data_IF_094912656442
#
_entry.id   IF_094912656442
#
_cell.length_a   1.000
_cell.length_b   1.000
_cell.length_c   1.000
_cell.angle_alpha   90.00
_cell.angle_beta   90.00
_cell.angle_gamma   90.00
#
_symmetry.space_group_name_H-M   'P 1'
#
loop_
_entity.id
_entity.type
_entity.pdbx_description
1 polymer ?
#
# COMPACT_ATOMS: atom_id res chain seq x y z
N UNK A 1 78.38 -21.87 35.28
CA UNK A 1 78.45 -23.10 36.37
C UNK A 1 76.93 -22.79 36.23
N UNK A 2 76.12 -23.26 35.28
CA UNK A 2 74.57 -23.71 34.81
C UNK A 2 73.96 -24.60 35.28
N UNK A 3 72.83 -24.70 36.05
CA UNK A 3 72.01 -25.76 36.74
C UNK A 3 70.77 -25.19 35.79
N UNK A 4 70.81 -26.46 34.97
CA UNK A 4 69.22 -26.03 33.88
C UNK A 4 68.79 -27.45 34.51
N UNK A 5 67.53 -26.97 35.60
CA UNK A 5 66.35 -27.66 35.69
C UNK A 5 65.60 -28.11 34.38
N UNK A 6 65.66 -29.80 34.52
CA UNK A 6 64.92 -30.49 33.44
C UNK A 6 62.79 -30.89 34.06
N UNK A 7 62.62 -29.58 33.02
CA UNK A 7 61.30 -29.85 33.49
C UNK A 7 60.27 -30.60 32.67
N UNK A 8 60.02 -31.92 33.68
CA UNK A 8 59.07 -32.78 33.45
C UNK A 8 57.94 -32.76 32.50
N UNK A 9 58.34 -33.58 31.71
CA UNK A 9 57.35 -33.52 30.25
C UNK A 9 55.98 -34.37 30.46
N UNK A 10 55.91 -35.06 31.45
CA UNK A 10 55.18 -35.93 31.74
C UNK A 10 53.54 -35.12 32.40
N UNK A 11 53.92 -32.94 33.18
CA UNK A 11 52.30 -32.65 33.40
C UNK A 11 52.10 -31.63 32.33
N UNK A 12 53.09 -31.67 31.16
CA UNK A 12 52.53 -31.03 29.96
C UNK A 12 51.12 -31.29 29.25
N UNK A 13 51.23 -33.00 29.13
CA UNK A 13 49.87 -33.96 28.32
C UNK A 13 48.93 -33.50 29.12
N UNK A 14 48.70 -33.26 30.67
CA UNK A 14 47.69 -32.95 31.26
C UNK A 14 47.20 -31.51 31.68
N UNK A 15 48.10 -30.64 31.07
CA UNK A 15 47.68 -29.14 31.10
C UNK A 15 47.61 -29.16 29.57
N UNK A 16 47.38 -29.67 28.75
CA UNK A 16 47.17 -29.48 26.93
C UNK A 16 45.81 -30.11 26.71
N UNK A 17 45.66 -31.21 27.75
CA UNK A 17 44.21 -31.84 27.41
C UNK A 17 43.39 -31.44 28.40
N UNK A 18 43.26 -30.26 29.52
CA UNK A 18 42.29 -29.81 30.47
C UNK A 18 42.30 -28.55 29.38
N UNK A 19 43.17 -27.98 28.84
CA UNK A 19 42.78 -26.68 28.19
C UNK A 19 42.09 -27.01 26.58
N UNK A 20 42.57 -28.38 26.10
CA UNK A 20 41.96 -28.99 25.18
C UNK A 20 40.14 -28.92 25.32
N UNK A 21 40.04 -29.74 26.59
CA UNK A 21 38.61 -30.04 26.94
C UNK A 21 37.66 -28.57 27.24
N UNK A 22 38.50 -27.25 27.52
CA UNK A 22 37.86 -26.26 27.96
C UNK A 22 37.65 -25.76 26.79
N UNK A 23 38.26 -25.49 25.72
CA UNK A 23 38.05 -24.79 24.35
C UNK A 23 36.86 -25.64 23.71
N UNK A 24 37.09 -27.02 23.65
CA UNK A 24 35.42 -27.72 23.23
C UNK A 24 34.11 -27.61 23.59
N UNK A 25 34.12 -26.85 25.09
CA UNK A 25 33.01 -26.64 25.71
C UNK A 25 32.40 -25.07 25.41
N UNK A 26 32.97 -24.37 24.61
CA UNK A 26 33.08 -22.82 24.58
C UNK A 26 32.32 -22.83 22.73
N UNK A 27 32.33 -23.67 21.85
CA UNK A 27 31.48 -23.45 20.55
C UNK A 27 30.43 -24.15 20.31
N UNK A 28 29.24 -24.50 21.86
CA UNK A 28 28.34 -24.92 21.68
C UNK A 28 27.37 -23.99 22.53
N UNK A 29 27.22 -22.86 22.19
CA UNK A 29 25.62 -21.97 22.38
C UNK A 29 26.29 -20.36 21.62
N UNK A 30 26.53 -20.11 20.40
CA UNK A 30 26.22 -18.85 19.71
C UNK A 30 24.52 -19.04 18.96
N UNK A 31 23.78 -19.12 19.39
CA UNK A 31 22.30 -19.03 18.53
C UNK A 31 22.36 -17.38 19.05
N UNK A 32 22.35 -16.27 18.26
CA UNK A 32 22.42 -15.21 18.12
C UNK A 32 20.64 -15.17 18.14
N UNK A 33 20.03 -15.08 19.43
CA UNK A 33 19.01 -14.66 19.57
C UNK A 33 18.47 -13.25 19.48
N UNK A 34 18.03 -12.56 18.01
CA UNK A 34 17.79 -11.41 18.04
C UNK A 34 16.58 -11.07 18.96
N UNK A 35 16.78 -10.40 20.27
CA UNK A 35 16.11 -9.73 20.86
C UNK A 35 15.39 -8.37 20.68
N UNK A 36 13.98 -8.22 20.40
CA UNK A 36 13.33 -7.06 20.12
C UNK A 36 13.58 -6.08 21.47
N UNK A 37 13.08 -4.64 20.99
CA UNK A 37 13.59 -3.70 22.42
C UNK A 37 12.84 -3.90 23.33
N UNK A 38 11.94 -4.81 23.50
CA UNK A 38 10.90 -4.99 24.17
C UNK A 38 11.51 -5.99 25.52
N UNK A 39 12.13 -7.11 24.81
CA UNK A 39 12.99 -8.41 25.58
C UNK A 39 11.81 -9.64 25.46
N UNK A 40 10.89 -9.61 24.14
CA UNK A 40 9.83 -10.57 23.39
C UNK A 40 10.92 -11.18 22.85
N UNK A 41 11.02 -12.88 22.64
CA UNK A 41 11.17 -13.45 21.50
C UNK A 41 9.95 -13.48 20.42
N UNK A 42 9.57 -12.80 19.51
CA UNK A 42 8.95 -12.50 18.18
C UNK A 42 8.99 -14.23 17.28
N UNK A 43 8.30 -14.76 17.41
CA UNK A 43 8.66 -16.10 16.07
C UNK A 43 9.04 -15.99 14.73
N UNK A 44 10.20 -16.07 14.39
CA UNK A 44 9.92 -16.14 13.07
C UNK A 44 9.24 -16.68 12.66
N UNK A 45 8.11 -16.35 11.22
CA UNK A 45 7.54 -17.20 10.74
C UNK A 45 5.69 -16.24 10.54
N UNK A 46 5.67 -15.48 11.02
CA UNK A 46 4.29 -15.07 10.50
C UNK A 46 4.12 -13.53 10.57
N UNK A 47 3.91 -13.22 8.81
CA UNK A 47 3.90 -12.39 8.08
C UNK A 47 2.92 -11.17 9.15
N UNK A 48 2.96 -10.07 10.09
CA UNK A 48 2.70 -9.49 10.72
C UNK A 48 1.83 -8.47 9.54
N UNK A 49 -0.03 -9.14 9.54
CA UNK A 49 -0.55 -8.01 8.10
C UNK A 49 -0.98 -7.16 8.94
N UNK A 50 -0.38 -5.80 8.38
CA UNK A 50 -0.90 -4.55 8.99
C UNK A 50 -2.17 -4.20 8.87
N UNK A 51 -2.81 -4.12 10.12
CA UNK A 51 -4.42 -3.66 10.15
C UNK A 51 -4.48 -2.08 10.15
N UNK A 52 -5.50 -1.45 9.69
CA UNK A 52 -5.85 0.04 9.90
C UNK A 52 -5.78 0.74 11.01
N UNK A 53 -6.35 0.11 12.19
CA UNK A 53 -5.94 0.06 13.80
C UNK A 53 -4.02 0.45 14.34
N UNK A 54 -3.54 -0.22 13.34
CA UNK A 54 -1.93 -0.21 13.96
C UNK A 54 -1.12 1.20 12.81
N UNK A 55 -2.07 1.96 11.64
CA UNK A 55 -1.71 3.01 11.16
C UNK A 55 -1.85 4.35 12.05
N UNK A 56 -1.42 5.37 12.39
CA UNK A 56 -1.20 6.66 12.93
C UNK A 56 -2.58 7.36 11.77
N UNK A 57 -3.08 7.99 12.42
CA UNK A 57 -4.04 8.97 11.06
C UNK A 57 -3.52 9.34 10.57
N UNK A 58 -4.03 10.40 9.41
CA UNK A 58 -3.14 11.42 8.88
C UNK A 58 -3.16 12.60 8.96
N UNK A 59 -2.00 12.84 9.49
CA UNK A 59 -1.21 14.41 9.86
C UNK A 59 -0.74 14.64 9.03
N UNK A 60 -1.03 15.09 7.59
CA UNK A 60 -0.74 16.07 6.36
C UNK A 60 0.78 15.64 5.80
N UNK A 61 0.97 14.28 6.34
CA UNK A 61 2.37 14.10 5.55
C UNK A 61 1.82 13.17 4.72
N UNK A 62 2.28 12.68 3.37
CA UNK A 62 1.76 11.64 2.48
C UNK A 62 2.46 10.21 2.80
N UNK A 63 2.93 10.14 3.79
CA UNK A 63 3.18 8.61 4.00
C UNK A 63 3.46 8.78 5.68
N UNK A 64 3.89 7.44 6.09
CA UNK A 64 4.43 7.00 7.41
C UNK A 64 5.06 6.31 7.35
N UNK A 65 6.23 6.08 8.37
CA UNK A 65 6.95 4.76 8.40
C UNK A 65 6.32 3.65 9.57
N UNK A 66 6.21 2.47 9.01
CA UNK A 66 5.73 1.67 9.94
C UNK A 66 6.99 0.63 9.70
N UNK A 67 6.78 -0.55 11.02
CA UNK A 67 7.35 -1.80 11.60
C UNK A 67 8.76 -0.77 11.63
N UNK A 68 9.20 0.08 12.59
CA UNK A 68 10.14 1.32 12.66
C UNK A 68 11.05 0.55 11.27
N UNK A 69 10.28 1.43 10.16
CA UNK A 69 10.74 1.18 8.74
C UNK A 69 11.63 -0.17 8.08
N UNK A 70 11.20 -0.96 8.89
CA UNK A 70 12.17 -2.54 8.49
C UNK A 70 10.85 -3.60 7.90
N UNK A 71 11.77 -3.63 6.12
CA UNK A 71 10.75 -4.39 5.38
C UNK A 71 10.43 -5.95 5.87
N UNK A 72 9.16 -6.66 6.22
CA UNK A 72 9.13 -8.16 6.53
C UNK A 72 8.69 -9.12 5.21
N UNK A 73 10.22 -9.65 4.69
CA UNK A 73 10.50 -10.33 4.07
C UNK A 73 10.87 -12.13 4.63
N UNK A 74 10.19 -12.69 3.66
CA UNK A 74 10.65 -13.88 4.03
C UNK A 74 11.78 -14.44 2.93
N UNK A 75 12.68 -15.11 3.88
CA UNK A 75 13.90 -15.67 3.13
C UNK A 75 13.54 -16.27 1.60
N UNK A 76 12.51 -16.62 1.45
CA UNK A 76 12.03 -17.26 0.17
C UNK A 76 11.52 -16.25 -0.74
N UNK A 77 11.56 -15.06 -0.34
CA UNK A 77 11.33 -14.06 -1.04
C UNK A 77 12.27 -13.30 -2.00
N UNK A 78 13.40 -13.57 -1.68
CA UNK A 78 14.53 -13.22 -1.92
C UNK A 78 15.03 -13.97 -3.35
N UNK A 79 15.89 -13.26 -4.35
CA UNK A 79 16.09 -14.23 -5.74
C UNK A 79 17.10 -13.11 -6.30
N UNK A 80 18.02 -13.70 -7.32
CA UNK A 80 19.32 -13.01 -7.95
C UNK A 80 18.64 -13.28 -9.43
N UNK A 81 17.20 -13.52 -9.52
CA UNK A 81 16.79 -13.69 -10.87
C UNK A 81 15.48 -12.42 -10.69
N UNK A 82 15.21 -11.13 -11.76
CA UNK A 82 14.03 -10.95 -11.38
C UNK A 82 12.77 -11.65 -11.82
N UNK A 83 11.65 -11.29 -11.04
CA UNK A 83 10.54 -11.70 -10.89
C UNK A 83 9.39 -10.69 -10.90
N UNK A 84 7.79 -11.23 -11.09
CA UNK A 84 6.99 -10.16 -10.76
C UNK A 84 5.90 -11.24 -10.86
N UNK A 85 4.80 -11.18 -9.55
CA UNK A 85 3.77 -11.67 -9.13
C UNK A 85 2.68 -10.24 -8.90
N UNK A 86 1.05 -10.85 -9.45
CA UNK A 86 0.45 -10.12 -8.98
C UNK A 86 -0.76 -10.75 -8.61
N UNK A 87 -1.43 -10.61 -7.18
CA UNK A 87 -2.60 -11.47 -6.64
C UNK A 87 -3.82 -11.21 -7.38
N UNK A 88 -4.83 -12.21 -7.88
CA UNK A 88 -6.00 -12.35 -8.42
C UNK A 88 -6.86 -11.05 -8.15
N UNK A 89 -7.76 -10.69 -8.65
CA UNK A 89 -8.77 -9.61 -8.14
C UNK A 89 -9.64 -10.49 -7.48
N UNK A 90 -9.89 -9.52 -5.94
CA UNK A 90 -10.99 -10.28 -4.92
C UNK A 90 -12.41 -10.26 -5.60
N UNK A 91 -13.28 -10.89 -4.65
CA UNK A 91 -14.55 -10.47 -5.25
C UNK A 91 -15.30 -9.42 -5.83
N UNK A 92 -14.61 -8.08 -5.12
CA UNK A 92 -15.01 -7.14 -5.16
C UNK A 92 -14.44 -6.27 -6.32
N UNK A 93 -13.46 -6.90 -7.21
CA UNK A 93 -12.93 -6.54 -8.44
C UNK A 93 -11.10 -5.75 -7.60
N UNK A 94 -11.37 -5.81 -6.52
CA UNK A 94 -9.72 -5.18 -5.49
C UNK A 94 -8.86 -5.93 -5.82
N UNK A 95 -7.56 -5.14 -6.63
CA UNK A 95 -6.54 -5.77 -6.45
C UNK A 95 -6.28 -6.34 -5.27
N UNK A 96 -5.16 -7.13 -5.06
CA UNK A 96 -4.45 -7.68 -3.98
C UNK A 96 -2.52 -7.27 -3.98
N UNK A 97 -2.23 -7.94 -2.88
CA UNK A 97 -0.99 -7.69 -2.94
C UNK A 97 0.05 -8.15 -4.36
N UNK A 98 0.84 -7.49 -4.71
CA UNK A 98 1.71 -6.88 -5.85
C UNK A 98 3.56 -7.20 -5.35
N UNK A 99 4.12 -7.81 -5.90
CA UNK A 99 5.65 -8.08 -5.17
C UNK A 99 6.51 -8.97 -6.69
N UNK A 100 7.68 -8.17 -6.66
CA UNK A 100 8.25 -7.91 -7.69
C UNK A 100 9.77 -7.98 -6.88
N UNK A 101 11.04 -8.75 -7.56
CA UNK A 101 12.04 -8.52 -7.39
C UNK A 101 12.80 -7.94 -8.54
N UNK A 102 13.03 -6.57 -8.52
CA UNK A 102 13.25 -5.02 -9.28
C UNK A 102 14.44 -5.48 -10.06
N UNK A 103 14.55 -5.63 -11.30
CA UNK A 103 16.38 -5.84 -11.63
C UNK A 103 15.89 -5.20 -12.94
N UNK A 104 17.04 -4.64 -13.92
CA UNK A 104 17.32 -3.93 -14.94
C UNK A 104 16.71 -4.75 -16.00
N UNK A 105 16.07 -6.13 -15.84
CA UNK A 105 15.30 -6.97 -16.50
C UNK A 105 14.20 -6.33 -16.64
N UNK A 106 13.42 -6.24 -15.71
CA UNK A 106 11.76 -5.81 -15.78
C UNK A 106 11.68 -4.51 -16.23
N UNK A 107 12.94 -3.38 -16.04
CA UNK A 107 12.76 -2.19 -16.04
C UNK A 107 11.81 -1.97 -18.20
N UNK A 108 11.57 -0.79 -17.66
CA UNK A 108 10.77 -0.51 -19.21
C UNK A 108 11.47 -0.73 -20.62
N UNK A 109 11.47 -1.45 -21.82
CA UNK A 109 12.05 -0.76 -23.01
C UNK A 109 11.50 -0.40 -23.83
N UNK A 110 10.38 0.07 -23.55
CA UNK A 110 9.62 0.89 -24.55
C UNK A 110 9.01 1.92 -23.58
N UNK A 111 7.87 2.75 -24.24
CA UNK A 111 7.25 4.42 -24.01
C UNK A 111 6.05 3.66 -23.30
N UNK A 112 5.41 4.18 -22.21
CA UNK A 112 4.43 3.85 -21.92
C UNK A 112 3.26 4.20 -22.54
N UNK A 113 2.33 2.81 -22.32
CA UNK A 113 1.20 2.87 -23.25
C UNK A 113 -0.26 3.65 -23.06
N UNK A 114 -1.20 3.68 -23.22
CA UNK A 114 -2.35 4.26 -22.75
C UNK A 114 -2.94 3.20 -21.75
N UNK A 115 -3.56 3.80 -20.71
CA UNK A 115 -4.05 2.89 -19.80
C UNK A 115 -6.00 3.01 -18.90
N UNK A 116 -6.56 4.25 -19.91
CA UNK A 116 -7.37 5.06 -20.00
C UNK A 116 -8.62 3.75 -19.60
N UNK A 117 -8.50 2.74 -20.61
CA UNK A 117 -9.13 1.60 -20.55
C UNK A 117 -9.68 0.64 -19.35
N UNK A 118 -8.40 1.06 -18.48
CA UNK A 118 -9.12 -0.11 -16.78
C UNK A 118 -9.57 1.04 -16.20
N UNK A 119 -10.74 0.44 -15.38
CA UNK A 119 -10.73 1.04 -14.38
C UNK A 119 -11.11 0.11 -13.11
N UNK A 120 -10.12 0.62 -12.49
CA UNK A 120 -10.10 0.13 -10.95
C UNK A 120 -11.15 -0.23 -9.82
N UNK A 121 -11.29 -0.82 -9.14
CA UNK A 121 -12.68 -0.66 -8.06
C UNK A 121 -12.96 1.00 -7.99
N UNK A 122 -14.09 1.49 -7.35
CA UNK A 122 -14.46 2.54 -7.08
C UNK A 122 -14.01 3.74 -8.15
N UNK A 123 -13.87 3.20 -9.08
CA UNK A 123 -13.16 4.51 -10.23
C UNK A 123 -14.53 5.75 -10.54
N UNK A 124 -13.60 6.82 -10.01
CA UNK A 124 -14.69 8.54 -10.60
C UNK A 124 -13.79 9.28 -10.86
N UNK A 125 -14.73 9.58 -11.85
CA UNK A 125 -14.05 10.63 -12.95
C UNK A 125 -14.29 12.11 -12.88
N UNK A 126 -13.45 12.52 -11.24
CA UNK A 126 -13.24 13.86 -11.07
C UNK A 126 -12.85 14.89 -11.36
N UNK A 127 -13.06 16.01 -10.70
CA UNK A 127 -12.02 17.07 -11.31
C UNK A 127 -12.15 17.89 -10.02
N UNK A 128 -11.26 18.53 -9.62
CA UNK A 128 -10.96 19.71 -8.49
C UNK A 128 -9.94 20.66 -9.21
N UNK A 129 -10.39 22.05 -9.45
CA UNK A 129 -9.21 23.46 -9.84
C UNK A 129 -7.98 23.40 -8.97
N UNK A 130 -8.13 23.07 -7.85
CA UNK A 130 -6.69 23.11 -6.73
C UNK A 130 -6.05 21.88 -6.47
N UNK A 131 -6.19 20.65 -7.28
CA UNK A 131 -5.59 19.27 -7.49
C UNK A 131 -4.18 19.64 -8.32
N UNK A 132 -3.22 18.88 -8.42
CA UNK A 132 -2.42 19.34 -9.48
C UNK A 132 -2.92 18.44 -10.62
N UNK A 133 -2.93 18.91 -12.08
CA UNK A 133 -3.08 18.17 -13.27
C UNK A 133 -5.00 18.36 -13.01
N UNK A 134 -5.61 18.68 -12.17
CA UNK A 134 -7.34 18.73 -11.75
C UNK A 134 -7.92 17.55 -11.47
N UNK A 135 -7.15 16.54 -12.05
CA UNK A 135 -7.89 14.84 -11.54
C UNK A 135 -8.00 14.60 -10.38
N UNK A 136 -8.64 14.00 -9.68
CA UNK A 136 -8.55 13.49 -8.15
C UNK A 136 -8.20 12.30 -8.12
N UNK A 137 -8.11 11.59 -8.95
CA UNK A 137 -7.97 9.93 -9.09
C UNK A 137 -7.27 9.81 -10.03
N UNK A 138 -5.99 8.79 -9.90
CA UNK A 138 -5.33 8.25 -11.03
C UNK A 138 -5.34 6.62 -11.03
N UNK A 139 -4.91 6.28 -12.33
CA UNK A 139 -5.00 4.87 -11.95
C UNK A 139 -3.65 4.41 -11.51
N UNK A 140 -3.18 4.22 -10.14
CA UNK A 140 -1.80 4.28 -9.79
C UNK A 140 -1.63 3.34 -9.73
N UNK A 141 -0.07 2.28 -10.47
CA UNK A 141 0.09 1.43 -10.50
C UNK A 141 0.80 0.88 -8.89
N UNK A 142 0.34 -0.26 -8.61
CA UNK A 142 1.04 -0.68 -7.31
C UNK A 142 2.79 -0.84 -7.40
N UNK A 143 3.02 -1.65 -8.50
CA UNK A 143 4.44 -1.51 -8.97
C UNK A 143 4.68 -0.43 -9.99
N UNK A 144 5.04 0.74 -9.93
CA UNK A 144 5.34 1.83 -11.18
C UNK A 144 5.35 0.99 -12.58
N UNK A 145 5.31 1.64 -13.44
CA UNK A 145 5.81 1.52 -15.05
C UNK A 145 7.05 1.25 -15.16
N UNK A 146 8.03 2.26 -14.48
CA UNK A 146 9.37 2.61 -14.18
C UNK A 146 10.19 1.34 -14.02
N UNK A 147 9.19 0.44 -12.62
CA UNK A 147 9.93 -0.68 -11.98
C UNK A 147 10.53 -2.03 -13.16
N UNK A 148 8.62 -2.17 -13.26
CA UNK A 148 8.43 -3.58 -14.00
C UNK A 148 8.12 -3.42 -15.91
N UNK A 149 7.77 -2.14 -16.25
CA UNK A 149 7.29 -2.20 -17.58
C UNK A 149 5.60 -2.49 -17.84
N UNK A 150 5.08 -3.23 -16.68
CA UNK A 150 3.80 -3.44 -16.35
C UNK A 150 2.74 -2.27 -16.67
N UNK A 151 2.00 -1.97 -17.99
CA UNK A 151 1.06 -0.84 -18.28
C UNK A 151 -0.27 -0.97 -17.90
N UNK A 152 -0.89 -1.74 -18.64
CA UNK A 152 -2.17 -1.90 -18.46
C UNK A 152 -2.73 -3.14 -17.74
N UNK A 153 -2.11 -3.61 -16.84
CA UNK A 153 -2.05 -5.12 -15.81
C UNK A 153 -3.73 -4.15 -15.16
N UNK A 154 -4.60 -4.89 -14.80
CA UNK A 154 -5.88 -4.57 -14.51
C UNK A 154 -5.22 -4.98 -12.67
N UNK A 155 -4.81 -5.27 -12.53
CA UNK A 155 -4.09 -6.55 -10.79
C UNK A 155 -2.97 -5.51 -10.19
N UNK A 156 -2.56 -4.73 -11.55
CA UNK A 156 -1.16 -3.73 -10.48
C UNK A 156 -2.05 -1.83 -10.54
N UNK A 157 -3.50 -1.85 -10.98
CA UNK A 157 -4.03 -0.61 -10.91
C UNK A 157 -5.21 -0.44 -9.81
N UNK A 158 -4.67 0.29 -9.25
CA UNK A 158 -5.83 0.80 -8.30
C UNK A 158 -6.45 2.26 -8.02
N UNK A 159 -7.61 2.24 -7.80
CA UNK A 159 -8.23 4.15 -7.70
C UNK A 159 -7.26 4.91 -6.67
N UNK A 160 -5.89 5.67 -6.88
CA UNK A 160 -5.46 6.24 -5.85
C UNK A 160 -5.67 8.13 -6.56
N UNK A 161 -5.49 8.86 -5.50
CA UNK A 161 -5.07 10.04 -5.63
C UNK A 161 -4.02 10.21 -6.29
N UNK A 162 -4.57 11.50 -6.94
CA UNK A 162 -3.25 12.58 -7.41
C UNK A 162 -2.05 12.50 -6.29
N UNK A 163 -2.18 12.82 -4.87
CA UNK A 163 -1.78 13.09 -4.22
C UNK A 163 -0.79 11.95 -3.27
N UNK A 164 -1.56 11.09 -3.18
CA UNK A 164 -0.81 9.32 -3.06
C UNK A 164 0.03 8.84 -4.36
N UNK A 165 -0.44 9.40 -5.47
CA UNK A 165 0.59 8.91 -6.73
C UNK A 165 1.46 9.49 -6.52
N UNK A 166 1.94 10.91 -6.03
CA UNK A 166 2.92 11.71 -6.85
C UNK A 166 3.43 12.15 -5.16
N UNK A 167 2.70 12.52 -4.80
CA UNK A 167 3.72 12.50 -3.28
C UNK A 167 4.12 11.43 -2.16
N UNK A 168 2.92 10.38 -2.66
CA UNK A 168 3.27 9.44 -1.24
C UNK A 168 4.75 8.44 -2.38
N UNK A 169 3.83 7.79 -3.54
CA UNK A 169 4.26 6.50 -3.76
C UNK A 169 5.36 7.06 -4.81
N UNK A 170 5.45 7.89 -5.72
CA UNK A 170 6.73 8.24 -6.97
C UNK A 170 7.82 8.20 -6.02
N UNK A 171 8.03 8.78 -4.78
CA UNK A 171 9.41 9.34 -4.40
C UNK A 171 9.91 7.96 -4.17
N UNK A 172 9.45 7.05 -3.11
CA UNK A 172 9.93 5.64 -3.69
C UNK A 172 10.35 4.72 -4.88
N UNK A 173 9.40 4.56 -5.78
CA UNK A 173 9.69 4.36 -7.15
C UNK A 173 10.70 4.65 -7.36
N UNK A 174 10.82 6.04 -7.51
CA UNK A 174 12.37 6.97 -7.95
C UNK A 174 13.44 6.39 -7.13
N UNK A 175 13.22 6.54 -5.99
CA UNK A 175 14.79 5.73 -4.91
C UNK A 175 15.23 4.37 -5.14
N UNK A 176 14.07 3.49 -5.54
CA UNK A 176 14.51 2.12 -6.88
C UNK A 176 14.57 2.05 -7.57
N UNK A 177 14.02 3.07 -8.95
CA UNK A 177 14.45 2.55 -10.07
C UNK A 177 16.15 3.13 -10.24
N UNK A 178 16.28 4.37 -9.44
CA UNK A 178 17.73 5.11 -9.42
C UNK A 178 18.37 4.11 -9.03
N UNK A 179 18.38 3.58 -7.72
CA UNK A 179 19.19 2.02 -7.13
C UNK A 179 19.54 1.35 -8.42
N UNK A 180 18.49 0.84 -8.78
CA UNK A 180 18.51 -0.80 -9.76
C UNK A 180 19.58 -0.25 -10.42
N UNK A 181 19.01 1.07 -11.51
CA UNK A 181 19.75 1.59 -12.84
C UNK A 181 21.28 2.04 -12.79
N UNK A 182 21.52 2.49 -11.53
CA UNK A 182 23.21 2.79 -11.23
C UNK A 182 23.91 1.48 -10.63
N UNK A 183 23.58 0.53 -9.86
CA UNK A 183 24.26 -0.37 -9.11
C UNK A 183 23.99 -1.90 -10.07
N UNK A 184 22.95 -1.95 -10.78
CA UNK A 184 22.32 -3.46 -11.65
C UNK A 184 21.81 -4.57 -10.26
N UNK A 185 22.07 -3.92 -8.88
CA UNK A 185 21.46 -4.92 -7.82
C UNK A 185 19.71 -4.65 -8.03
N UNK A 186 19.12 -6.16 -7.59
CA UNK A 186 18.00 -6.02 -7.31
C UNK A 186 17.86 -5.54 -5.92
N UNK A 187 16.08 -5.26 -5.97
CA UNK A 187 15.40 -4.94 -4.56
C UNK A 187 14.08 -5.62 -5.06
N UNK A 188 14.14 -6.46 -3.94
CA UNK A 188 12.67 -6.95 -3.25
C UNK A 188 11.43 -5.57 -3.11
N UNK A 189 10.79 -5.77 -3.83
CA UNK A 189 9.46 -4.63 -4.19
C UNK A 189 8.42 -5.18 -3.67
N UNK A 190 7.42 -4.74 -2.45
CA UNK A 190 6.22 -5.45 -2.10
C UNK A 190 5.32 -4.11 -2.27
N UNK A 191 3.94 -4.25 -2.53
CA UNK A 191 3.06 -3.49 -2.38
C UNK A 191 1.61 -4.11 -2.09
N UNK A 192 0.84 -3.77 -0.93
CA UNK A 192 -0.43 -4.43 -0.04
C UNK A 192 -1.28 -3.34 -0.06
N UNK A 193 -2.08 -3.42 -0.71
CA UNK A 193 -3.28 -2.21 -1.27
C UNK A 193 -4.23 -2.55 0.73
N UNK A 194 -4.26 -1.50 1.17
CA UNK A 194 -5.19 -2.00 2.34
C UNK A 194 -6.80 -1.35 1.94
N UNK A 195 -7.42 -2.32 2.45
CA UNK A 195 -8.91 -1.90 2.06
C UNK A 195 -9.91 -1.80 3.38
N UNK A 196 -10.46 -1.38 4.02
CA UNK A 196 -11.55 -1.36 4.82
C UNK A 196 -12.78 -2.18 4.83
N UNK A 197 -13.28 -3.22 5.19
CA UNK A 197 -14.18 -4.12 4.91
C UNK A 197 -14.63 -4.20 3.24
N UNK A 198 -15.57 -3.94 2.91
CA UNK A 198 -15.95 -3.43 1.59
C UNK A 198 -15.55 -2.61 1.25
N UNK A 199 -14.75 -1.62 1.30
CA UNK A 199 -14.51 -0.64 0.68
C UNK A 199 -14.03 -0.89 -0.77
N UNK A 200 -14.57 -0.10 -1.82
CA UNK A 200 -13.94 -0.40 -3.44
C UNK A 200 -12.56 0.30 -3.77
N UNK A 201 -12.05 1.89 -2.59
CA UNK A 201 -11.37 2.17 -2.65
C UNK A 201 -10.23 2.10 -1.54
N UNK A 202 -9.16 1.53 -1.82
CA UNK A 202 -8.17 1.13 -0.65
C UNK A 202 -7.77 2.54 0.00
N UNK A 203 -7.94 2.53 1.29
CA UNK A 203 -7.79 3.64 2.61
C UNK A 203 -6.09 4.17 2.26
N UNK A 204 -5.16 2.87 1.67
CA UNK A 204 -4.04 3.52 1.29
C UNK A 204 -2.88 2.19 0.95
N UNK A 205 -1.39 1.77 0.54
CA UNK A 205 -1.06 0.97 0.48
C UNK A 205 0.24 0.84 1.30
N UNK A 206 0.98 -0.31 1.93
CA UNK A 206 1.92 -0.40 2.56
C UNK A 206 3.09 -0.65 1.00
N UNK A 207 4.24 -0.23 1.87
CA UNK A 207 5.47 -0.60 -0.10
C UNK A 207 6.66 -1.09 0.97
N UNK A 208 6.98 -1.94 0.84
CA UNK A 208 8.17 -2.26 1.54
C UNK A 208 9.24 -2.54 0.37
N UNK A 209 10.26 -2.55 0.58
CA UNK A 209 11.40 -2.79 -0.61
C UNK A 209 13.21 -2.78 0.77
N UNK A 210 13.91 -3.56 0.00
CA UNK A 210 14.99 -3.99 0.10
C UNK A 210 15.77 -4.89 -0.67
N UNK A 211 16.96 -3.71 -0.92
CA UNK A 211 18.08 -4.45 -1.49
C UNK A 211 18.48 -5.49 -1.48
N UNK A 212 18.85 -6.54 -2.23
CA UNK A 212 19.32 -7.73 -2.16
C UNK A 212 20.62 -8.25 -1.79
N UNK A 213 22.08 -8.05 -3.05
CA UNK A 213 23.17 -8.38 -3.38
C UNK A 213 23.80 -7.18 -1.85
N UNK A 214 23.76 -6.26 -1.62
CA UNK A 214 24.31 -5.20 -1.00
C UNK A 214 23.79 -5.39 0.64
N UNK A 215 22.93 -6.47 0.82
CA UNK A 215 22.10 -6.82 2.13
C UNK A 215 21.46 -5.55 2.75
N UNK A 216 20.80 -4.72 2.13
CA UNK A 216 19.79 -3.55 2.47
C UNK A 216 20.91 -2.20 2.79
N UNK A 217 21.42 -2.32 2.31
CA UNK A 217 22.70 -1.27 2.47
C UNK A 217 22.54 -0.06 1.77
N UNK A 218 21.74 0.19 0.38
CA UNK A 218 21.34 0.50 -0.80
C UNK A 218 19.82 0.81 -0.62
N UNK A 219 18.83 0.42 -0.44
CA UNK A 219 17.23 0.23 -0.11
C UNK A 219 16.66 -0.91 1.13
N UNK A 220 16.57 -0.03 2.29
CA UNK A 220 15.49 -0.90 3.22
C UNK A 220 14.66 0.04 3.54
N UNK A 221 13.42 -0.07 3.59
CA UNK A 221 12.06 1.32 3.78
C UNK A 221 11.05 0.06 3.98
N UNK A 222 10.09 0.41 5.20
CA UNK A 222 8.53 -0.33 5.31
C UNK A 222 7.87 1.31 5.29
N UNK A 223 7.04 1.40 4.38
CA UNK A 223 6.06 2.57 4.82
C UNK A 223 4.73 2.66 4.63
N UNK A 224 3.35 3.39 4.83
CA UNK A 224 2.52 2.91 4.35
C UNK A 224 2.28 4.63 4.21
N UNK A 225 1.52 4.83 2.56
CA UNK A 225 1.16 6.04 2.10
C UNK A 225 -0.39 5.59 1.99
N UNK A 226 -0.94 7.07 2.34
CA UNK A 226 -2.37 7.53 2.80
C UNK A 226 -3.01 7.69 1.24
N UNK A 227 -4.13 7.08 1.15
CA UNK A 227 -4.60 7.25 -0.31
C UNK A 227 -6.24 8.45 0.18
N UNK A 228 -5.01 9.81 0.42
CA UNK A 228 -5.95 10.84 0.27
C UNK A 228 -5.81 12.01 -0.36
N UNK A 229 -6.58 13.33 -0.49
CA UNK A 229 -6.34 14.36 -1.21
C UNK A 229 -6.71 16.00 -0.06
N UNK A 230 -5.53 16.54 0.25
CA UNK A 230 -5.83 17.24 1.13
C UNK A 230 -6.77 18.14 0.42
N UNK A 231 -8.07 18.78 1.06
CA UNK A 231 -9.05 19.85 0.99
C UNK A 231 -10.02 18.59 0.15
N UNK A 232 -10.20 17.17 0.09
CA UNK A 232 -11.16 16.44 -0.30
C UNK A 232 -11.85 15.40 0.69
N UNK A 233 -12.63 15.50 0.91
CA UNK A 233 -13.43 13.65 1.23
C UNK A 233 -13.74 13.26 0.84
N UNK A 234 -13.20 11.64 1.11
CA UNK A 234 -13.82 10.84 0.06
C UNK A 234 -14.12 9.49 0.60
N UNK A 235 -15.90 9.28 0.10
CA UNK A 235 -16.28 8.05 0.58
C UNK A 235 -15.23 6.60 -0.24
N UNK A 236 -14.44 5.85 0.32
CA UNK A 236 -14.04 4.84 0.43
C UNK A 236 -14.55 3.64 -0.16
N UNK A 237 -15.90 3.44 0.30
CA UNK A 237 -17.30 2.61 -0.31
C UNK A 237 -17.22 2.62 -1.52
N UNK A 238 -17.55 3.92 -1.85
CA UNK A 238 -17.22 3.81 -3.37
C UNK A 238 -16.74 4.91 -4.73
N UNK A 239 -15.72 5.46 -4.28
CA UNK A 239 -15.25 6.37 -4.60
C UNK A 239 -15.75 7.39 -4.77
N UNK A 240 -16.62 7.63 -4.30
CA UNK A 240 -17.15 9.29 -4.63
C UNK A 240 -16.78 10.41 -3.57
N UNK A 241 -16.49 11.56 -3.70
CA UNK A 241 -15.80 12.40 -3.06
C UNK A 241 -16.92 13.69 -3.29
N UNK A 242 -16.37 14.78 -2.37
CA UNK A 242 -16.75 16.13 -2.00
C UNK A 242 -15.57 16.98 -1.77
N UNK A 243 -15.56 18.31 -1.72
CA UNK A 243 -14.59 19.08 -1.25
C UNK A 243 -15.57 19.48 0.32
N UNK A 244 -13.72 19.42 1.10
CA UNK A 244 -13.51 19.74 2.06
C UNK A 244 -14.03 21.18 2.76
N UNK A 245 -15.34 21.19 3.13
CA UNK A 245 -16.04 22.19 3.88
C UNK A 245 -14.54 23.30 4.75
N UNK A 246 -13.97 24.41 4.27
CA UNK A 246 -13.08 24.96 5.36
C UNK A 246 -13.91 25.88 6.50
N UNK A 247 -14.88 25.48 7.09
CA UNK A 247 -15.86 25.99 8.00
C UNK A 247 -16.29 24.88 9.60
N UNK A 248 -15.45 23.66 9.41
CA UNK A 248 -15.70 22.41 10.41
C UNK A 248 -14.38 21.97 11.16
N UNK A 249 -14.00 22.65 12.11
CA UNK A 249 -13.14 22.83 13.31
C UNK A 249 -14.12 21.15 13.37
N UNK A 250 -13.46 19.94 13.22
CA UNK A 250 -14.25 18.41 13.80
C UNK A 250 -13.19 18.12 15.24
N UNK A 251 -13.46 18.48 16.73
CA UNK A 251 -13.45 17.48 17.13
C UNK A 251 -13.14 15.82 16.92
N UNK A 252 -12.71 15.07 17.56
CA UNK A 252 -12.91 13.74 16.92
C UNK A 252 -13.87 13.59 18.13
N UNK A 253 -14.85 12.90 17.03
CA UNK A 253 -16.03 11.95 17.33
C UNK A 253 -16.08 10.84 17.72
N UNK A 254 -15.74 10.17 18.81
CA UNK A 254 -16.21 8.66 18.39
C UNK A 254 -17.56 8.66 18.17
N UNK A 255 -17.41 7.35 17.32
CA UNK A 255 -18.64 6.51 17.01
C UNK A 255 -19.92 6.51 17.62
N UNK A 256 -20.84 6.91 17.33
CA UNK A 256 -22.29 5.97 17.10
C UNK A 256 -22.73 4.96 16.30
N UNK A 257 -22.97 4.04 16.48
CA UNK A 257 -23.77 3.22 16.16
C UNK A 257 -24.77 3.33 14.88
N UNK A 258 -24.96 2.83 13.74
CA UNK A 258 -25.97 3.07 13.04
C UNK A 258 -27.31 3.38 13.48
N UNK A 259 -27.70 4.61 12.66
CA UNK A 259 -29.20 5.16 12.23
C UNK A 259 -28.91 4.78 10.18
N UNK A 260 -30.22 4.00 9.86
CA UNK A 260 -30.07 4.44 8.34
C UNK A 260 -30.28 5.84 8.35
N UNK A 261 -29.48 6.66 7.61
CA UNK A 261 -29.45 7.78 7.17
C UNK A 261 -28.94 7.70 5.30
N UNK A 262 -30.40 7.37 4.90
CA UNK A 262 -30.21 7.61 3.60
C UNK A 262 -29.59 8.31 2.12
N UNK A 263 -28.83 7.90 1.53
CA UNK A 263 -27.73 8.50 0.36
C UNK A 263 -29.10 9.70 -0.45
N UNK A 264 -28.34 10.70 -0.78
CA UNK A 264 -28.84 11.50 -1.36
C UNK A 264 -29.20 11.53 -2.63
N UNK A 265 -30.28 11.30 -3.62
CA UNK A 265 -30.33 11.41 -5.08
C UNK A 265 -31.05 12.70 -5.62
N UNK A 266 -30.95 12.87 -6.58
CA UNK A 266 -31.64 13.69 -7.43
C UNK A 266 -32.51 12.91 -8.65
N UNK A 267 -33.67 12.93 -8.37
CA UNK A 267 -34.68 12.19 -9.39
C UNK A 267 -35.07 13.05 -10.55
N UNK A 268 -34.96 12.40 -11.72
CA UNK A 268 -35.27 12.93 -12.56
C UNK A 268 -37.02 12.27 -12.73
N UNK A 269 -37.65 13.35 -12.88
CA UNK A 269 -39.41 13.05 -12.68
C UNK A 269 -39.95 12.68 -14.29
N UNK A 270 -39.27 12.95 -15.32
CA UNK A 270 -39.66 13.03 -16.80
C UNK A 270 -39.20 11.48 -17.37
N UNK A 271 -37.66 11.56 -16.71
CA UNK A 271 -37.07 10.17 -17.57
C UNK A 271 -37.43 8.78 -16.44
N UNK A 272 -37.79 8.85 -15.39
CA UNK A 272 -37.99 8.42 -14.18
C UNK A 272 -36.72 7.51 -13.81
N UNK A 273 -34.98 8.27 -13.97
CA UNK A 273 -34.26 8.25 -13.52
C UNK A 273 -33.35 8.70 -12.47
N UNK A 274 -32.46 8.35 -11.22
CA UNK A 274 -32.07 9.07 -10.47
C UNK A 274 -30.81 8.67 -10.68
N UNK A 275 -29.96 9.93 -10.19
CA UNK A 275 -28.66 10.19 -9.98
C UNK A 275 -27.71 10.69 -8.46
N UNK A 276 -26.50 10.62 -8.52
CA UNK A 276 -26.25 11.05 -7.48
C UNK A 276 -26.16 12.38 -7.70
N UNK A 277 -26.29 13.81 -6.71
CA UNK A 277 -26.15 15.53 -6.65
C UNK A 277 -25.22 15.83 -7.79
N UNK A 278 -23.60 14.95 -7.88
CA UNK A 278 -22.67 15.16 -8.40
C UNK A 278 -22.72 14.98 -10.01
N UNK A 279 -23.52 14.85 -10.11
CA UNK A 279 -23.60 14.03 -11.96
C UNK A 279 -24.27 15.15 -13.02
N UNK A 280 -23.19 15.12 -13.95
CA UNK A 280 -23.09 15.76 -15.01
C UNK A 280 -24.51 16.35 -15.44
N UNK A 281 -25.41 15.01 -15.92
CA UNK A 281 -26.67 14.54 -16.15
C UNK A 281 -27.26 15.97 -15.06
N UNK A 282 -27.49 16.06 -14.24
CA UNK A 282 -28.15 16.68 -13.01
C UNK A 282 -28.04 18.56 -13.66
N UNK A 283 -27.29 18.85 -13.95
CA UNK A 283 -26.83 20.00 -14.35
C UNK A 283 -27.75 20.59 -15.86
N UNK A 284 -27.74 19.34 -16.76
CA UNK A 284 -28.50 19.96 -17.63
C UNK A 284 -29.97 19.62 -17.59
N UNK A 285 -30.37 19.24 -16.31
CA UNK A 285 -31.77 19.07 -16.09
C UNK A 285 -32.69 20.22 -15.90
N UNK A 286 -33.75 20.34 -16.10
CA UNK A 286 -34.26 21.01 -16.25
C UNK A 286 -34.97 21.12 -14.75
N UNK A 287 -35.33 22.55 -14.27
CA UNK A 287 -35.63 22.26 -12.64
C UNK A 287 -36.60 21.81 -12.31
N UNK A 288 -38.01 22.07 -13.06
CA UNK A 288 -39.57 21.27 -13.17
C UNK A 288 -39.65 20.25 -12.90
N UNK A 289 -38.54 19.04 -13.42
CA UNK A 289 -38.05 17.74 -13.91
C UNK A 289 -37.16 17.39 -12.39
N UNK A 290 -36.70 18.04 -11.90
CA UNK A 290 -35.67 17.90 -10.70
C UNK A 290 -36.27 17.51 -9.17
N UNK A 291 -35.91 16.55 -8.66
CA UNK A 291 -36.71 16.18 -7.08
C UNK A 291 -35.31 15.85 -6.59
N UNK A 292 -35.46 16.15 -5.13
CA UNK A 292 -34.31 15.65 -4.21
C UNK A 292 -34.99 14.54 -3.46
N UNK A 293 -34.24 13.11 -3.28
CA UNK A 293 -35.06 12.28 -2.54
C UNK A 293 -33.62 11.34 -1.49
N UNK A 294 -34.32 11.69 -0.37
CA UNK A 294 -32.87 11.38 0.50
C UNK A 294 -33.60 9.68 1.12
N UNK A 295 -32.95 8.31 0.70
CA UNK A 295 -32.94 7.13 1.29
C UNK A 295 -32.36 6.37 0.12
N UNK A 296 -32.63 5.10 0.53
CA UNK A 296 -32.13 3.99 -0.19
C UNK A 296 -32.39 3.35 -1.56
N UNK A 297 -31.09 3.11 -2.46
CA UNK A 297 -31.34 2.65 -3.78
C UNK A 297 -32.36 1.64 -4.15
N UNK A 298 -32.25 0.76 -3.35
CA UNK A 298 -33.48 -0.22 -3.50
C UNK A 298 -34.85 0.09 -3.33
N UNK A 299 -35.00 0.83 -2.91
CA UNK A 299 -36.47 1.32 -2.28
C UNK A 299 -36.61 2.45 -3.84
N UNK A 300 -36.08 3.23 -4.56
CA UNK A 300 -36.24 4.02 -5.62
C UNK A 300 -36.44 3.60 -6.56
N UNK A 301 -35.63 1.80 -7.08
CA UNK A 301 -36.12 1.33 -7.86
C UNK A 301 -37.21 0.72 -7.77
N UNK A 302 -37.59 0.05 -6.51
CA UNK A 302 -38.92 -0.35 -6.16
C UNK A 302 -39.92 0.84 -6.57
N UNK A 303 -40.02 1.94 -6.75
CA UNK A 303 -40.76 3.04 -6.71
C UNK A 303 -40.62 3.59 -8.73
N UNK A 304 -40.07 2.23 -8.98
CA UNK A 304 -39.73 2.51 -10.52
C UNK A 304 -39.03 3.51 -11.20
N UNK A 305 -37.52 3.47 -10.59
CA UNK A 305 -36.88 4.45 -11.33
C UNK A 305 -35.64 3.73 -11.00
N UNK A 306 -35.14 4.46 -12.50
CA UNK A 306 -33.35 3.31 -13.68
C UNK A 306 -32.48 4.28 -12.73
N UNK A 307 -31.66 3.68 -12.18
CA UNK A 307 -30.44 4.37 -12.23
C UNK A 307 -29.74 4.96 -13.40
N UNK A 308 -29.40 5.99 -13.12
CA UNK A 308 -28.76 6.83 -14.54
C UNK A 308 -27.37 6.00 -14.97
N UNK A 309 -27.06 5.78 -16.28
CA UNK A 309 -26.03 4.59 -16.58
C UNK A 309 -24.83 5.71 -16.91
N UNK A 310 -24.51 7.03 -16.55
CA UNK A 310 -23.27 7.99 -16.42
C UNK A 310 -22.67 7.96 -14.88
N UNK A 311 -23.52 7.85 -14.33
CA UNK A 311 -23.08 7.84 -12.74
C UNK A 311 -23.35 6.95 -11.53
N UNK A 312 -24.53 5.72 -12.11
CA UNK A 312 -24.55 4.22 -11.99
C UNK A 312 -24.73 4.67 -9.90
N UNK A 313 -25.82 5.51 -9.77
CA UNK A 313 -26.08 5.66 -8.61
C UNK A 313 -26.60 4.73 -7.94
#
# INVERSE_FOLDING_TARGET
MCILGELNMKNWNKIMIVLFVAISLCISACEKSEVDIQGQQVPMGETAVITLDSIPEYSGKPYVEINGNVPNFSKSDFSTKAYESYSELDSLGRCGVCIANIGVELMPTEERGSIGQVKPSGWQLVKYDFVDGKYLYNRCHLIGYQLSGENANVKNLITGTRYMNVEGMLPFENQVADYVKSTKNHVLYRVTPIFEGNNLVASGVQIEAQSYEDKSAGICFNVYVYNCQPGVVIDYATGISARADNNKTTEPQSQPQSKDSGTNYILNTNTHKFHYPTCSSVDDMKAKNKKEYQGNREDLIKQGYDPCKRCNP
#
